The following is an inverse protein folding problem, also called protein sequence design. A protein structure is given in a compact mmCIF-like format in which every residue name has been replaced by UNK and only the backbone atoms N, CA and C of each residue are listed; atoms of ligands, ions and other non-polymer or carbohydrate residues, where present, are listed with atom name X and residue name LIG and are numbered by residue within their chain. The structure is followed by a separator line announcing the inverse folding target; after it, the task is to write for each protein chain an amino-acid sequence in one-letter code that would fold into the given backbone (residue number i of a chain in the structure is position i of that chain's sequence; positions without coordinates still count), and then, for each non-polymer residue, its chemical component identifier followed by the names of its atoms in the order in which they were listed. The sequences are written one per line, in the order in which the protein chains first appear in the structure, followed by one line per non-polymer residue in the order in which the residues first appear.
data_IF_356228671250
#
_entry.id   IF_356228671250
#
_cell.length_a   1.000
_cell.length_b   1.000
_cell.length_c   1.000
_cell.angle_alpha   90.00
_cell.angle_beta   90.00
_cell.angle_gamma   90.00
#
_symmetry.space_group_name_H-M   'P 1'
#
loop_
_entity.id
_entity.type
_entity.pdbx_description
1 polymer ?
#
# COMPACT_ATOMS: atom_id res chain seq x y z
N UNK A 1 -37.44 -10.07 -21.67
CA UNK A 1 -35.69 -10.19 -21.27
C UNK A 1 -35.62 -9.65 -20.08
N UNK A 2 -34.87 -10.62 -19.16
CA UNK A 2 -34.43 -10.31 -17.62
C UNK A 2 -33.20 -9.13 -17.98
N UNK A 3 -33.21 -8.10 -16.83
CA UNK A 3 -32.24 -7.34 -16.65
C UNK A 3 -30.68 -7.59 -16.31
N UNK A 4 -30.85 -9.02 -15.83
CA UNK A 4 -29.28 -9.92 -16.11
C UNK A 4 -28.85 -10.05 -18.11
N UNK A 5 -29.73 -10.18 -18.97
CA UNK A 5 -29.46 -10.62 -19.84
C UNK A 5 -29.23 -9.73 -20.81
N UNK A 6 -29.37 -8.44 -20.33
CA UNK A 6 -28.81 -7.16 -21.34
C UNK A 6 -27.53 -7.12 -20.54
N UNK A 7 -27.50 -7.12 -19.66
CA UNK A 7 -25.86 -7.35 -18.66
C UNK A 7 -25.03 -7.77 -19.75
N UNK A 8 -24.89 -9.26 -20.24
CA UNK A 8 -24.69 -10.24 -20.80
C UNK A 8 -24.12 -10.04 -21.99
N UNK A 9 -25.05 -9.15 -23.38
CA UNK A 9 -25.28 -8.77 -24.21
C UNK A 9 -24.37 -7.77 -24.50
N UNK A 10 -24.24 -6.61 -23.74
CA UNK A 10 -23.47 -5.05 -23.34
C UNK A 10 -22.23 -5.78 -23.20
N UNK A 11 -21.53 -6.87 -22.44
CA UNK A 11 -20.14 -7.09 -21.93
C UNK A 11 -19.46 -8.14 -23.27
N UNK A 12 -20.41 -8.84 -23.74
CA UNK A 12 -20.32 -9.34 -25.27
C UNK A 12 -20.03 -8.12 -26.73
N UNK A 13 -20.14 -7.33 -26.47
CA UNK A 13 -20.19 -6.08 -27.31
C UNK A 13 -18.74 -5.38 -27.38
N UNK A 14 -18.20 -5.70 -27.91
CA UNK A 14 -16.72 -4.78 -27.96
C UNK A 14 -16.34 -2.98 -28.41
N UNK A 15 -16.77 -2.28 -27.33
CA UNK A 15 -16.41 -1.14 -27.80
C UNK A 15 -14.50 -0.95 -27.48
N UNK A 16 -14.70 0.30 -28.72
CA UNK A 16 -13.14 0.63 -29.16
C UNK A 16 -12.77 2.08 -28.34
N UNK A 17 -13.83 2.68 -27.94
CA UNK A 17 -13.61 3.88 -27.42
C UNK A 17 -14.06 4.38 -26.01
N UNK A 18 -13.56 4.83 -25.57
CA UNK A 18 -14.14 5.22 -23.85
C UNK A 18 -14.96 5.64 -24.50
N UNK A 19 -15.59 6.52 -25.31
CA UNK A 19 -17.27 8.00 -25.52
C UNK A 19 -17.95 6.55 -25.98
N UNK A 20 -17.62 5.61 -26.37
CA UNK A 20 -18.57 4.26 -26.97
C UNK A 20 -19.26 3.73 -25.65
N UNK A 21 -17.96 3.04 -24.99
CA UNK A 21 -18.21 2.62 -23.41
C UNK A 21 -19.25 3.43 -22.31
N UNK A 22 -18.90 4.69 -22.54
CA UNK A 22 -19.53 5.82 -22.06
C UNK A 22 -21.05 5.98 -22.19
N UNK A 23 -21.74 5.96 -23.44
CA UNK A 23 -22.78 6.38 -24.44
C UNK A 23 -23.43 5.33 -24.11
N UNK A 24 -23.11 3.44 -23.92
CA UNK A 24 -23.65 2.34 -24.09
C UNK A 24 -23.73 2.11 -22.72
N UNK A 25 -23.42 2.48 -21.87
CA UNK A 25 -23.80 2.67 -19.98
C UNK A 25 -24.84 3.64 -19.57
N UNK A 26 -24.84 4.94 -20.61
CA UNK A 26 -25.56 6.17 -19.95
C UNK A 26 -27.35 5.76 -21.25
N UNK A 27 -27.29 5.26 -22.02
CA UNK A 27 -28.28 4.15 -22.74
C UNK A 27 -28.92 3.64 -21.96
N UNK A 28 -27.94 2.33 -21.14
CA UNK A 28 -28.63 1.55 -20.26
C UNK A 28 -29.17 2.14 -19.15
N UNK A 29 -28.70 3.38 -18.45
CA UNK A 29 -29.35 4.37 -17.65
C UNK A 29 -30.36 4.74 -17.99
N UNK A 30 -30.54 5.81 -19.14
CA UNK A 30 -31.88 6.22 -19.75
C UNK A 30 -33.03 5.46 -20.19
N UNK A 31 -32.89 3.58 -20.16
CA UNK A 31 -33.60 2.92 -20.55
C UNK A 31 -34.21 3.22 -19.25
N UNK A 32 -33.75 3.22 -18.09
CA UNK A 32 -34.85 3.11 -17.19
C UNK A 32 -34.56 4.52 -15.91
N UNK A 33 -35.30 5.53 -16.34
CA UNK A 33 -35.23 6.16 -15.61
C UNK A 33 -35.50 6.23 -14.33
N UNK A 34 -37.05 5.36 -13.57
CA UNK A 34 -37.18 5.45 -12.79
C UNK A 34 -36.71 4.88 -11.85
N UNK A 35 -35.76 3.88 -12.17
CA UNK A 35 -34.93 3.15 -11.44
C UNK A 35 -33.76 4.44 -10.33
N UNK A 36 -33.62 3.77 -9.14
CA UNK A 36 -32.70 4.43 -8.70
C UNK A 36 -31.44 4.07 -8.94
N UNK A 37 -30.21 4.91 -9.33
CA UNK A 37 -29.04 4.01 -9.12
C UNK A 37 -28.08 3.48 -8.14
N UNK A 38 -27.74 2.54 -7.90
CA UNK A 38 -26.85 2.34 -7.32
C UNK A 38 -25.63 2.91 -7.11
N UNK A 39 -25.10 3.57 -6.14
CA UNK A 39 -23.81 4.09 -5.85
C UNK A 39 -23.40 3.81 -4.81
N UNK A 40 -22.25 2.89 -5.10
CA UNK A 40 -21.71 2.25 -4.06
C UNK A 40 -20.98 3.40 -2.69
N UNK A 41 -21.39 3.04 -1.42
CA UNK A 41 -20.60 3.57 -0.33
C UNK A 41 -19.30 2.76 -0.97
N UNK A 42 -18.27 4.32 0.04
CA UNK A 42 -16.68 3.31 0.65
C UNK A 42 -16.68 2.69 1.64
N UNK A 43 -16.06 1.29 1.01
CA UNK A 43 -16.26 0.49 2.03
C UNK A 43 -15.37 0.68 2.90
N UNK A 44 -15.65 0.80 4.44
CA UNK A 44 -14.82 0.78 5.31
C UNK A 44 -13.88 -0.32 5.68
N UNK A 45 -12.70 0.00 5.88
CA UNK A 45 -11.71 -0.81 6.42
C UNK A 45 -12.33 -1.88 7.50
N UNK A 46 -12.90 -2.54 7.44
CA UNK A 46 -12.96 -3.55 8.34
C UNK A 46 -11.99 -4.25 9.08
N UNK A 47 -12.01 -4.07 10.20
CA UNK A 47 -10.99 -4.86 11.19
C UNK A 47 -10.89 -6.38 10.89
N UNK A 48 -9.75 -7.47 11.22
CA UNK A 48 -10.04 -8.14 10.54
C UNK A 48 -11.22 -9.16 12.01
N UNK A 49 -11.56 -10.21 11.79
CA UNK A 49 -12.14 -10.93 12.45
C UNK A 49 -11.85 -11.20 13.78
N UNK A 50 -10.29 -11.37 13.61
CA UNK A 50 -9.20 -11.40 15.17
C UNK A 50 -9.52 -10.71 15.68
N UNK A 51 -9.89 -9.63 15.08
CA UNK A 51 -10.52 -8.19 16.49
C UNK A 51 -12.15 -8.45 17.59
N UNK A 52 -12.50 -9.31 17.20
CA UNK A 52 -13.77 -9.87 17.49
C UNK A 52 -13.62 -11.08 18.37
N UNK A 53 -12.86 -11.10 19.57
CA UNK A 53 -12.53 -12.43 19.91
C UNK A 53 -14.62 -12.51 21.14
N UNK A 54 -14.90 -13.96 20.89
CA UNK A 54 -15.95 -14.45 22.10
C UNK A 54 -16.12 -13.77 23.16
N UNK A 55 -16.78 -13.07 23.61
CA UNK A 55 -17.01 -12.67 25.09
C UNK A 55 -17.21 -13.52 26.48
N UNK A 56 -17.73 -14.61 25.69
CA UNK A 56 -18.07 -15.71 26.66
C UNK A 56 -17.22 -17.14 25.85
N UNK A 57 -16.05 -17.83 26.04
CA UNK A 57 -15.79 -19.54 25.89
C UNK A 57 -16.81 -20.48 27.29
N UNK A 58 -17.56 -21.03 26.66
CA UNK A 58 -18.67 -22.08 27.10
C UNK A 58 -17.97 -22.98 27.74
N UNK A 59 -17.07 -24.15 26.96
CA UNK A 59 -16.29 -25.02 26.83
C UNK A 59 -14.85 -24.94 27.28
N UNK A 60 -15.00 -24.65 28.23
CA UNK A 60 -13.49 -23.96 29.08
C UNK A 60 -13.46 -25.91 29.83
N UNK A 61 -12.40 -26.19 29.74
CA UNK A 61 -11.88 -27.65 30.56
C UNK A 61 -11.36 -27.21 31.73
N UNK A 62 -11.42 -27.53 32.91
CA UNK A 62 -10.98 -27.52 34.64
C UNK A 62 -9.71 -27.13 34.02
N UNK A 63 -8.93 -26.34 35.08
CA UNK A 63 -7.91 -25.79 35.06
C UNK A 63 -6.33 -26.97 35.10
N UNK A 64 -6.68 -27.97 36.13
CA UNK A 64 -6.00 -29.10 36.01
C UNK A 64 -6.04 -29.92 34.70
N UNK A 65 -6.91 -30.20 34.12
CA UNK A 65 -7.43 -31.16 33.36
C UNK A 65 -5.90 -31.20 32.29
N UNK A 66 -5.66 -32.61 31.76
CA UNK A 66 -4.73 -32.79 30.83
C UNK A 66 -4.85 -32.46 29.78
N UNK A 67 -4.08 -32.14 28.54
CA UNK A 67 -4.12 -31.88 27.32
C UNK A 67 -4.75 -32.87 26.36
N UNK A 68 -6.30 -32.33 26.30
CA UNK A 68 -7.43 -33.36 25.39
C UNK A 68 -6.93 -33.25 23.53
N UNK A 69 -6.85 -33.94 22.90
CA UNK A 69 -6.88 -34.51 21.34
C UNK A 69 -6.87 -33.12 20.28
N UNK A 70 -8.25 -31.92 20.97
CA UNK A 70 -8.69 -31.03 20.67
C UNK A 70 -7.92 -29.09 20.88
N UNK A 71 -6.78 -30.00 21.68
CA UNK A 71 -6.20 -28.31 22.13
C UNK A 71 -5.33 -27.93 21.44
N UNK A 72 -4.76 -28.70 20.51
CA UNK A 72 -3.55 -28.38 19.06
C UNK A 72 -4.51 -27.13 18.50
N UNK A 73 -5.49 -27.67 17.75
CA UNK A 73 -6.17 -26.47 16.75
C UNK A 73 -6.63 -25.71 17.29
N UNK A 74 -7.29 -25.47 18.96
CA UNK A 74 -7.62 -24.45 19.42
C UNK A 74 -6.56 -23.32 19.46
N UNK A 75 -5.41 -24.18 19.98
CA UNK A 75 -3.75 -23.32 19.76
C UNK A 75 -3.72 -22.81 18.33
N UNK A 76 -3.90 -23.49 17.80
CA UNK A 76 -3.50 -22.70 15.93
C UNK A 76 -4.29 -22.09 15.44
N UNK A 77 -5.80 -22.14 16.03
CA UNK A 77 -6.73 -20.78 15.69
C UNK A 77 -6.06 -19.64 16.12
N UNK A 78 -6.31 -19.43 17.75
CA UNK A 78 -5.61 -19.01 18.64
C UNK A 78 -4.42 -17.92 18.30
N UNK A 79 -3.31 -18.63 17.92
CA UNK A 79 -1.97 -18.46 17.58
C UNK A 79 -2.27 -17.50 16.24
N UNK A 80 -3.25 -18.22 15.00
CA UNK A 80 -3.22 -17.71 13.56
C UNK A 80 -4.28 -15.97 13.86
N UNK A 81 -5.18 -16.45 14.91
CA UNK A 81 -6.01 -14.66 15.00
C UNK A 81 -5.09 -13.85 15.20
N UNK A 82 -4.01 -14.60 16.56
CA UNK A 82 -3.11 -13.61 17.49
C UNK A 82 -2.19 -12.27 16.10
N UNK A 83 -1.46 -13.56 15.18
CA UNK A 83 -0.56 -12.92 14.42
C UNK A 83 -1.56 -11.89 13.21
N UNK A 84 -2.15 -12.32 13.23
CA UNK A 84 -3.41 -11.64 11.94
C UNK A 84 -3.30 -10.18 12.21
N UNK A 85 -3.88 -9.91 14.14
CA UNK A 85 -4.22 -8.94 15.04
C UNK A 85 -3.11 -8.32 15.01
N UNK A 86 -1.62 -8.45 15.55
CA UNK A 86 -0.50 -8.01 15.76
C UNK A 86 -0.14 -7.42 13.97
N UNK A 87 -0.62 -7.81 13.05
CA UNK A 87 0.34 -7.72 11.64
C UNK A 87 -0.81 -6.55 11.52
N UNK A 88 -1.74 -6.74 11.76
CA UNK A 88 -3.07 -5.60 11.62
C UNK A 88 -2.84 -4.02 12.29
N UNK A 89 -2.30 -4.49 13.30
CA UNK A 89 -2.10 -3.11 14.68
C UNK A 89 -0.63 -2.56 14.38
N UNK A 90 0.18 -3.42 13.85
CA UNK A 90 1.30 -2.76 13.15
C UNK A 90 1.02 -2.24 11.97
N UNK A 91 0.53 -2.55 10.81
CA UNK A 91 0.55 -1.79 9.89
C UNK A 91 -0.40 -0.49 9.99
N UNK A 92 -1.31 -0.78 10.38
CA UNK A 92 -2.37 0.88 11.23
C UNK A 92 -1.42 1.67 11.85
N UNK A 93 -0.53 0.83 12.62
CA UNK A 93 0.27 2.38 13.31
C UNK A 93 1.43 2.71 12.06
N UNK A 94 1.80 1.95 11.50
CA UNK A 94 3.15 2.51 10.15
C UNK A 94 1.97 3.44 9.57
N UNK A 95 1.14 3.06 8.83
CA UNK A 95 0.22 4.07 7.92
C UNK A 95 -0.41 5.36 8.71
N UNK A 96 -0.42 5.27 10.19
CA UNK A 96 -1.13 6.93 10.89
C UNK A 96 0.20 7.60 10.96
N UNK A 97 1.56 7.17 11.26
CA UNK A 97 2.46 7.29 11.11
C UNK A 97 2.81 8.73 10.08
N UNK A 98 3.10 7.63 8.84
CA UNK A 98 3.21 8.19 7.89
C UNK A 98 2.04 9.67 7.27
N UNK A 99 0.74 8.83 7.53
CA UNK A 99 -0.15 10.14 7.38
C UNK A 99 0.04 11.22 7.98
N UNK A 100 -0.23 10.85 9.51
CA UNK A 100 0.67 12.34 10.53
C UNK A 100 1.38 13.14 9.60
N UNK A 101 3.09 12.58 9.51
CA UNK A 101 4.41 13.31 8.94
C UNK A 101 3.70 13.94 7.63
N UNK A 102 2.78 12.92 6.80
CA UNK A 102 2.95 13.60 5.65
C UNK A 102 1.71 15.35 5.50
N UNK A 103 0.87 15.02 6.49
CA UNK A 103 0.10 16.26 7.23
C UNK A 103 0.92 17.05 7.45
N UNK A 104 1.49 16.70 8.46
CA UNK A 104 2.43 17.92 9.11
C UNK A 104 3.23 18.74 8.02
N UNK A 105 3.96 17.71 6.64
CA UNK A 105 5.06 18.60 5.32
C UNK A 105 3.89 19.34 4.81
N UNK A 106 2.53 18.65 4.58
CA UNK A 106 1.91 19.81 4.17
C UNK A 106 1.05 20.67 4.72
N UNK A 107 1.44 21.14 6.01
CA UNK A 107 0.66 22.24 6.34
C UNK A 107 2.07 23.23 6.95
N UNK A 108 2.83 22.72 7.06
CA UNK A 108 4.21 23.77 6.84
C UNK A 108 4.96 24.20 5.49
N UNK A 109 4.26 23.49 4.55
CA UNK A 109 4.51 24.12 3.25
C UNK A 109 3.51 25.13 2.92
N UNK A 110 2.23 24.95 3.28
CA UNK A 110 1.07 26.05 3.02
C UNK A 110 1.61 27.13 3.86
N UNK A 111 2.38 27.28 5.25
CA UNK A 111 2.09 28.12 6.14
C UNK A 111 3.46 28.83 5.11
N UNK A 112 4.71 28.42 4.77
CA UNK A 112 5.79 28.89 4.22
C UNK A 112 5.41 29.72 2.93
N UNK A 113 4.29 29.11 2.60
CA UNK A 113 3.72 29.75 1.04
C UNK A 113 3.07 30.61 1.14
N UNK A 114 1.71 30.60 2.38
CA UNK A 114 1.08 32.16 3.29
C UNK A 114 2.14 33.01 3.69
N UNK A 115 3.08 33.37 4.04
CA UNK A 115 4.25 33.74 4.95
C UNK A 115 4.84 34.41 3.99
N UNK A 116 5.21 33.82 2.96
CA UNK A 116 5.60 33.96 1.07
C UNK A 116 4.84 35.02 0.70
N UNK A 117 3.57 34.75 0.53
CA UNK A 117 2.19 35.65 0.08
C UNK A 117 2.10 36.38 0.38
N UNK A 118 1.78 36.41 1.45
CA UNK A 118 1.30 37.67 2.62
C UNK A 118 3.00 39.04 2.87
N UNK A 119 3.90 38.75 2.56
CA UNK A 119 5.06 39.15 2.01
C UNK A 119 4.82 40.21 1.10
N UNK A 120 5.01 39.36 0.11
CA UNK A 120 4.67 40.11 -1.29
C UNK A 120 3.83 40.74 -2.12
N UNK A 121 2.53 40.29 -0.90
CA UNK A 121 0.87 40.89 -0.86
C UNK A 121 1.12 42.41 -0.01
N UNK A 122 1.72 42.51 1.15
CA UNK A 122 2.17 43.38 2.19
C UNK A 122 3.25 44.64 1.11
N UNK A 123 3.88 44.14 0.20
CA UNK A 123 4.88 44.71 -0.43
C UNK A 123 4.23 45.44 -1.82
N UNK A 124 3.41 44.88 -1.96
CA UNK A 124 2.54 45.00 -3.04
C UNK A 124 1.40 46.04 -2.83
N UNK A 125 0.74 46.26 -1.57
CA UNK A 125 -0.49 46.87 -1.18
C UNK A 125 0.32 48.18 -0.90
N UNK A 126 1.62 48.27 -0.39
CA UNK A 126 2.74 49.55 0.31
C UNK A 126 2.63 50.18 -0.95
N UNK A 127 3.21 49.59 -2.37
CA UNK A 127 3.73 50.25 -3.71
C UNK A 127 2.34 51.17 -4.00
N UNK A 128 1.08 50.02 -3.71
CA UNK A 128 -0.49 50.64 -4.69
C UNK A 128 -0.93 51.81 -4.13
N UNK A 129 -0.57 51.94 -2.29
CA UNK A 129 -0.93 53.11 -1.61
C UNK A 129 -0.18 54.42 -2.02
N UNK A 130 1.33 53.98 -2.08
CA UNK A 130 1.86 55.20 -2.59
C UNK A 130 1.91 55.78 -3.69
N UNK A 131 2.13 54.89 -5.12
CA UNK A 131 1.51 54.98 -6.43
C UNK A 131 0.24 55.86 -6.38
N UNK A 132 -0.58 55.74 -5.29
CA UNK A 132 -2.05 56.35 -5.80
C UNK A 132 -2.02 57.92 -4.79
N UNK A 133 -0.98 57.66 -3.86
CA UNK A 133 -0.75 59.09 -3.18
C UNK A 133 0.01 59.84 -3.84
N UNK A 134 0.82 59.59 -4.61
CA UNK A 134 1.57 60.38 -5.63
C UNK A 134 1.18 61.13 -6.87
N UNK A 135 -0.01 59.65 -7.18
CA UNK A 135 -1.05 60.25 -8.50
C UNK A 135 -2.11 61.71 -7.76
N UNK A 136 -2.53 61.71 -6.61
CA UNK A 136 -3.42 62.53 -5.75
C UNK A 136 -2.59 63.92 -5.59
N UNK A 137 -1.42 63.80 -4.83
CA UNK A 137 -0.61 65.20 -4.93
C UNK A 137 -0.40 65.47 -5.91
N UNK A 138 0.07 64.96 -7.35
CA UNK A 138 0.72 65.35 -8.23
C UNK A 138 -0.82 65.62 -9.08
N UNK A 139 -1.77 64.89 -9.44
CA UNK A 139 -3.31 65.63 -9.31
C UNK A 139 -4.06 66.98 -9.18
N UNK A 140 -2.97 67.25 -7.58
CA UNK A 140 -3.23 68.88 -6.50
C UNK A 140 -2.34 69.53 -6.90
N UNK A 141 -0.83 69.29 -7.21
CA UNK A 141 0.34 70.44 -7.54
C UNK A 141 0.28 70.71 -9.07
N UNK A 142 -0.29 69.90 -9.98
CA UNK A 142 -0.56 70.18 -11.62
C UNK A 142 -1.88 71.42 -11.67
N UNK A 143 -2.78 71.57 -10.81
CA UNK A 143 -3.85 72.70 -10.80
C UNK A 143 -2.58 73.73 -10.42
N UNK A 144 -1.61 74.03 -9.42
CA UNK A 144 -1.18 74.83 -9.71
C UNK A 144 0.03 75.62 -10.10
N UNK A 145 1.63 74.53 -10.59
CA UNK A 145 2.46 75.07 -10.68
C UNK A 145 2.87 74.51 -11.90
N UNK A 146 3.28 74.54 -13.21
CA UNK A 146 4.44 74.29 -14.23
C UNK A 146 5.65 74.73 -14.28
N UNK A 147 6.71 73.74 -12.95
CA UNK A 147 7.97 74.00 -13.14
C UNK A 147 8.44 72.77 -12.74
N UNK A 148 9.96 72.21 -13.44
CA UNK A 148 11.00 71.33 -13.11
C UNK A 148 11.78 70.34 -11.97
N UNK A 149 11.85 69.59 -12.92
CA UNK A 149 12.80 68.78 -12.42
C UNK A 149 12.72 67.33 -11.65
N UNK A 150 13.10 66.29 -12.42
CA UNK A 150 13.77 65.04 -11.98
C UNK A 150 14.63 64.61 -10.57
N UNK A 151 13.61 63.67 -9.59
CA UNK A 151 14.68 62.99 -9.47
C UNK A 151 14.74 60.87 -9.21
N UNK A 152 15.41 60.45 -10.16
CA UNK A 152 15.58 58.88 -9.64
C UNK A 152 15.35 58.39 -8.64
N UNK A 153 14.52 57.08 -8.21
CA UNK A 153 14.56 56.25 -6.76
C UNK A 153 14.95 54.87 -7.49
N UNK A 154 15.92 54.30 -7.86
CA UNK A 154 16.06 52.66 -7.48
C UNK A 154 15.67 52.23 -6.59
N UNK A 155 15.33 51.28 -6.50
CA UNK A 155 15.25 50.23 -5.19
C UNK A 155 15.58 48.66 -5.81
N UNK A 156 16.49 48.55 -6.08
CA UNK A 156 17.02 47.16 -6.21
C UNK A 156 17.25 46.55 -4.92
N UNK A 157 16.48 45.67 -4.74
CA UNK A 157 16.80 44.15 -3.71
C UNK A 157 16.77 42.85 -4.17
N UNK A 158 17.39 42.46 -5.35
CA UNK A 158 17.49 41.57 -5.86
C UNK A 158 18.38 40.07 -4.47
N UNK A 159 17.21 39.60 -3.81
CA UNK A 159 17.67 38.07 -2.74
C UNK A 159 16.99 37.01 -3.64
N UNK A 160 18.43 36.76 -4.89
CA UNK A 160 18.77 35.46 -5.12
C UNK A 160 18.71 34.81 -3.93
N UNK A 161 17.96 33.50 -3.96
CA UNK A 161 18.03 32.26 -3.11
C UNK A 161 18.39 31.66 -4.45
N UNK A 162 20.09 31.00 -4.58
CA UNK A 162 20.11 30.15 -5.41
C UNK A 162 19.45 28.53 -5.24
N UNK A 163 18.70 28.84 -6.51
CA UNK A 163 18.22 27.19 -6.42
C UNK A 163 19.63 26.45 -7.36
N UNK A 164 20.35 26.08 -6.70
CA UNK A 164 21.23 25.20 -8.40
C UNK A 164 20.48 24.36 -9.24
N UNK A 165 20.05 24.57 -10.59
CA UNK A 165 19.93 23.79 -11.95
C UNK A 165 20.86 23.65 -12.63
N UNK A 166 21.79 22.72 -12.89
CA UNK A 166 22.55 22.13 -14.05
C UNK A 166 22.74 20.87 -13.71
N UNK A 167 21.85 20.30 -14.64
CA UNK A 167 22.06 20.09 -16.63
C UNK A 167 21.47 19.42 -17.05
N UNK A 168 20.86 19.22 -18.15
CA UNK A 168 20.31 18.79 -19.19
C UNK A 168 21.28 17.29 -19.86
N UNK A 169 20.19 16.26 -19.80
CA UNK A 169 20.17 14.86 -20.95
C UNK A 169 19.75 14.16 -20.61
N UNK A 170 18.75 13.74 -21.69
CA UNK A 170 17.89 11.97 -21.64
C UNK A 170 19.03 11.13 -22.27
N UNK A 171 18.44 9.95 -22.54
CA UNK A 171 17.23 9.07 -21.95
C UNK A 171 18.53 7.78 -21.54
N UNK A 172 17.73 6.83 -21.10
CA UNK A 172 18.37 5.25 -20.79
C UNK A 172 18.61 5.38 -19.17
N UNK A 173 18.50 3.83 -18.51
CA UNK A 173 18.21 2.56 -18.79
C UNK A 173 17.36 2.11 -17.29
N UNK A 174 16.26 1.23 -17.49
CA UNK A 174 15.88 -0.05 -16.47
C UNK A 174 16.93 -0.25 -16.22
N UNK A 175 17.11 -0.28 -14.82
CA UNK A 175 18.11 -1.51 -13.97
C UNK A 175 17.28 -2.09 -13.01
N UNK A 176 16.74 -2.68 -12.55
CA UNK A 176 16.74 -3.38 -11.35
C UNK A 176 17.85 -3.89 -10.48
N UNK A 177 17.44 -2.93 -9.21
CA UNK A 177 18.28 -3.76 -8.26
C UNK A 177 17.76 -4.23 -7.12
N UNK A 178 17.76 -5.48 -7.15
CA UNK A 178 17.55 -6.19 -5.70
C UNK A 178 18.65 -5.68 -4.63
N UNK A 179 18.28 -5.07 -3.79
CA UNK A 179 19.08 -5.22 -2.47
C UNK A 179 18.59 -6.13 -1.47
N UNK A 180 19.22 -7.72 -1.52
CA UNK A 180 19.24 -8.60 -0.10
C UNK A 180 19.48 -7.56 0.97
N UNK A 181 18.95 -7.53 2.01
CA UNK A 181 19.28 -7.04 3.25
C UNK A 181 20.06 -8.64 3.92
N UNK A 182 21.32 -8.60 4.21
CA UNK A 182 21.76 -9.23 5.49
C UNK A 182 21.54 -8.61 6.87
N UNK A 183 20.63 -9.21 7.78
CA UNK A 183 20.45 -9.00 8.79
C UNK A 183 21.21 -10.31 9.44
N UNK A 184 22.03 -9.95 10.51
CA UNK A 184 22.75 -10.44 11.49
C UNK A 184 22.07 -10.75 12.77
N UNK A 185 21.59 -11.76 13.29
CA UNK A 185 20.95 -12.21 14.20
C UNK A 185 22.06 -13.23 14.98
N UNK A 186 22.60 -12.16 16.30
CA UNK A 186 23.10 -12.64 17.27
C UNK A 186 22.18 -13.24 18.63
N UNK A 187 22.42 -15.01 18.65
CA UNK A 187 21.18 -15.30 19.69
C UNK A 187 22.20 -16.55 20.17
N UNK A 188 22.57 -16.55 21.79
CA UNK A 188 23.27 -17.85 21.83
C UNK A 188 22.74 -18.86 22.20
N UNK A 189 23.22 -20.05 20.98
CA UNK A 189 23.36 -21.36 21.48
C UNK A 189 23.07 -21.88 22.98
N UNK A 190 22.36 -23.01 23.05
CA UNK A 190 23.05 -24.40 23.39
C UNK A 190 22.72 -25.63 22.57
N UNK A 191 23.82 -26.60 23.40
CA UNK A 191 24.90 -27.57 22.93
C UNK A 191 23.32 -29.07 21.81
N UNK A 192 24.21 -30.03 21.77
CA UNK A 192 23.56 -30.91 20.46
C UNK A 192 23.29 -32.33 20.53
N UNK A 193 21.92 -32.89 20.23
CA UNK A 193 21.89 -34.04 20.04
C UNK A 193 21.33 -34.75 18.78
N UNK A 194 21.86 -36.00 18.31
CA UNK A 194 21.96 -36.33 17.20
C UNK A 194 20.85 -36.50 16.30
N UNK A 195 21.34 -37.04 14.34
CA UNK A 195 20.49 -37.33 13.95
C UNK A 195 21.24 -38.10 12.98
N UNK A 196 20.43 -39.30 12.54
CA UNK A 196 20.87 -40.06 11.45
C UNK A 196 20.10 -39.60 10.34
N UNK A 197 21.28 -39.35 8.99
CA UNK A 197 20.92 -39.37 7.84
C UNK A 197 19.65 -39.91 6.98
N UNK A 198 18.76 -38.73 6.05
CA UNK A 198 17.63 -39.08 5.34
C UNK A 198 17.82 -39.85 4.24
N UNK A 199 18.18 -41.48 3.78
CA UNK A 199 18.59 -41.83 2.61
C UNK A 199 17.01 -41.88 1.28
N UNK A 200 16.99 -41.33 0.64
CA UNK A 200 16.55 -41.70 -0.84
C UNK A 200 15.14 -43.08 -0.74
N UNK A 201 14.41 -42.71 -0.67
CA UNK A 201 13.46 -44.08 -0.94
C UNK A 201 12.71 -43.97 -2.82
N UNK A 202 13.39 -44.04 -3.38
CA UNK A 202 12.98 -44.21 -4.94
C UNK A 202 13.45 -44.82 -5.62
N UNK A 203 14.37 -46.09 -5.28
CA UNK A 203 14.57 -47.10 -5.97
C UNK A 203 13.83 -48.38 -5.32
N UNK A 204 13.21 -48.95 -4.77
CA UNK A 204 12.71 -49.95 -5.05
C UNK A 204 11.19 -50.53 -5.84
N UNK A 205 10.90 -50.71 -6.48
CA UNK A 205 9.69 -50.68 -7.10
C UNK A 205 9.89 -51.40 -8.47
N UNK A 206 11.19 -52.15 -8.68
CA UNK A 206 10.75 -52.98 -9.89
C UNK A 206 11.70 -54.13 -9.73
N UNK A 207 11.77 -55.43 -9.30
CA UNK A 207 11.66 -56.64 -9.68
C UNK A 207 11.39 -58.00 -8.69
N UNK A 208 9.90 -57.96 -8.91
CA UNK A 208 9.06 -59.27 -8.82
C UNK A 208 8.24 -59.56 -9.88
N UNK A 209 9.38 -60.16 -11.03
CA UNK A 209 8.34 -61.22 -11.93
C UNK A 209 9.95 -61.63 -12.97
N UNK A 210 9.80 -62.49 -13.11
CA UNK A 210 11.50 -64.02 -13.82
C UNK A 210 12.06 -64.02 -12.85
N UNK A 211 12.21 -65.72 -12.84
CA UNK A 211 11.95 -66.63 -13.45
C UNK A 211 11.82 -68.13 -12.76
N UNK A 212 11.22 -68.98 -12.63
CA UNK A 212 10.76 -70.04 -12.31
C UNK A 212 12.37 -71.44 -13.41
N UNK A 213 13.20 -71.74 -12.74
CA UNK A 213 13.47 -73.48 -12.90
C UNK A 213 14.28 -74.16 -12.01
N UNK A 214 14.29 -75.50 -11.81
CA UNK A 214 14.86 -76.14 -11.62
C UNK A 214 16.01 -76.27 -10.63
N UNK A 215 16.26 -77.26 -9.35
CA UNK A 215 16.97 -78.16 -9.45
C UNK A 215 16.26 -78.82 -8.04
N UNK A 216 16.64 -80.35 -8.82
CA UNK A 216 15.66 -81.86 -7.47
C UNK A 216 17.41 -81.74 -6.75
N UNK A 217 17.15 -82.14 -5.66
CA UNK A 217 18.01 -83.06 -5.20
C UNK A 217 17.82 -83.46 -3.76
N UNK A 218 17.34 -85.03 -3.39
CA UNK A 218 17.62 -85.65 -2.05
C UNK A 218 18.48 -85.50 -0.88
N UNK A 219 18.26 -85.71 0.61
CA UNK A 219 18.91 -86.29 1.14
C UNK A 219 18.11 -86.37 2.51
N UNK A 220 18.52 -87.67 2.94
CA UNK A 220 17.40 -88.37 3.75
C UNK A 220 18.43 -88.36 5.09
N UNK A 221 17.35 -88.45 6.12
CA UNK A 221 17.77 -89.67 7.35
C UNK A 221 18.89 -88.73 8.68
N UNK A 222 18.21 -88.23 9.74
CA UNK A 222 18.38 -88.66 10.48
C UNK A 222 17.70 -88.16 12.43
N UNK A 223 16.86 -88.88 12.56
CA UNK A 223 16.41 -89.36 14.13
C UNK A 223 17.24 -90.16 14.84
N UNK A 224 17.47 -89.64 16.10
CA UNK A 224 18.18 -90.45 17.38
C UNK A 224 19.76 -89.38 17.45
N UNK A 225 20.17 -88.57 18.40
CA UNK A 225 20.06 -89.47 19.90
C UNK A 225 19.27 -88.43 20.79
#
# INVERSE_FOLDING_TARGET
MSSDEEERLLKKQIFKNPVEIQKARLDRLMKNVEKPVFIPETKEMKAPRAFQPHEFVRNVMGASAGAGSGEFDIYRGCRRRQMIREAYLSREAKEREANAEWQKKVATNKEKAETQAAKKRRKHLKRKGSSKHKKYTDNQNSNKTNESTASSSGDEDEETTKSETNTADAPLSNTEENQTVKESASSPSPSPEQQPEKADIRKHLRHRQTNSSDEEEEEKDKTTS
#
